data_IF_306877832078
#
_entry.id   IF_306877832078
#
_cell.length_a   1.000
_cell.length_b   1.000
_cell.length_c   1.000
_cell.angle_alpha   90.00
_cell.angle_beta   90.00
_cell.angle_gamma   90.00
#
_symmetry.space_group_name_H-M   'P 1'
#
loop_
_entity.id
_entity.type
_entity.pdbx_description
1 polymer ?
#
# COMPACT_ATOMS: atom_id res chain seq x y z
N UNK A 1 -39.27 4.41 7.84
CA UNK A 1 -38.55 4.97 6.37
C UNK A 1 -38.36 3.54 6.01
N UNK A 2 -39.12 3.52 4.34
CA UNK A 2 -38.65 2.61 2.80
C UNK A 2 -37.21 1.66 3.53
N UNK A 3 -37.04 0.13 3.35
CA UNK A 3 -35.70 0.32 2.90
C UNK A 3 -35.18 0.60 1.40
N UNK A 4 -34.15 0.44 1.35
CA UNK A 4 -33.22 0.90 0.81
C UNK A 4 -32.87 -0.56 -0.36
N UNK A 5 -33.06 -0.70 -1.60
CA UNK A 5 -32.54 -1.49 -1.98
C UNK A 5 -31.56 -1.43 -3.00
N UNK A 6 -30.75 -2.46 -3.14
CA UNK A 6 -29.63 -2.25 -3.86
C UNK A 6 -29.28 -3.02 -4.71
N UNK A 7 -29.82 -3.23 -6.77
CA UNK A 7 -29.40 -4.75 -7.73
C UNK A 7 -28.02 -4.53 -7.29
N UNK A 8 -27.65 -5.82 -7.40
CA UNK A 8 -26.13 -5.88 -7.57
C UNK A 8 -26.20 -7.04 -8.64
N UNK A 9 -26.07 -7.23 -9.81
CA UNK A 9 -25.44 -8.30 -11.08
C UNK A 9 -23.83 -8.77 -10.90
N UNK A 10 -24.23 -10.02 -10.35
CA UNK A 10 -23.18 -10.67 -10.32
C UNK A 10 -22.87 -11.67 -11.09
N UNK A 11 -22.02 -11.86 -12.25
CA UNK A 11 -21.68 -13.18 -13.17
C UNK A 11 -20.60 -14.17 -12.18
N UNK A 12 -21.25 -15.21 -11.77
CA UNK A 12 -19.81 -16.56 -11.75
C UNK A 12 -19.89 -16.76 -12.93
N UNK A 13 -18.76 -17.11 -13.12
CA UNK A 13 -18.10 -17.56 -14.89
C UNK A 13 -18.37 -18.91 -14.48
N UNK A 14 -18.74 -19.73 -15.60
CA UNK A 14 -18.53 -19.21 -17.04
C UNK A 14 -19.67 -18.58 -17.38
N UNK A 15 -19.78 -17.90 -17.81
CA UNK A 15 -20.21 -16.69 -18.58
C UNK A 15 -22.08 -16.79 -18.90
N UNK A 16 -22.47 -17.56 -18.35
CA UNK A 16 -23.94 -17.89 -18.92
C UNK A 16 -25.13 -17.96 -18.03
N UNK A 17 -24.77 -17.67 -16.68
CA UNK A 17 -25.84 -17.55 -15.61
C UNK A 17 -25.54 -16.36 -14.58
N UNK A 18 -26.19 -15.15 -15.27
CA UNK A 18 -26.19 -14.15 -14.43
C UNK A 18 -27.48 -14.26 -13.44
N UNK A 19 -27.11 -14.25 -12.03
CA UNK A 19 -27.86 -14.32 -11.17
C UNK A 19 -28.17 -12.50 -10.47
N UNK A 20 -29.57 -12.32 -10.60
CA UNK A 20 -29.92 -11.50 -9.98
C UNK A 20 -30.38 -11.52 -8.38
N UNK A 21 -29.14 -11.05 -7.20
CA UNK A 21 -29.74 -10.63 -5.96
C UNK A 21 -30.30 -9.76 -5.36
N UNK A 22 -31.01 -9.66 -4.96
CA UNK A 22 -32.19 -8.83 -4.43
C UNK A 22 -31.51 -8.39 -2.95
N UNK A 23 -30.45 -7.41 -2.50
CA UNK A 23 -29.78 -7.05 -1.27
C UNK A 23 -30.85 -6.22 -0.46
N UNK A 24 -31.42 -5.96 0.42
CA UNK A 24 -31.95 -5.45 1.45
C UNK A 24 -31.14 -5.00 2.16
N UNK A 25 -30.99 -3.54 2.31
CA UNK A 25 -30.07 -3.28 3.04
C UNK A 25 -30.98 -2.89 4.34
N UNK A 26 -31.12 -3.46 5.15
CA UNK A 26 -31.68 -3.09 6.66
C UNK A 26 -30.93 -2.09 7.17
N UNK A 27 -31.04 -0.80 7.47
CA UNK A 27 -30.13 0.11 8.25
C UNK A 27 -30.55 -0.15 9.53
N UNK A 28 -29.34 -1.05 10.25
CA UNK A 28 -28.92 -1.35 11.70
C UNK A 28 -27.33 -1.10 11.57
N UNK A 29 -27.11 -0.44 12.13
CA UNK A 29 -25.49 0.07 11.88
C UNK A 29 -24.13 -1.72 12.65
N UNK A 30 -23.65 -1.61 12.01
CA UNK A 30 -22.60 -2.76 12.39
C UNK A 30 -22.73 -3.86 12.23
N UNK A 31 -23.18 -4.25 10.62
CA UNK A 31 -23.16 -5.64 9.99
C UNK A 31 -22.55 -6.13 9.09
N UNK A 32 -21.73 -5.26 8.22
CA UNK A 32 -21.13 -5.52 6.95
C UNK A 32 -20.17 -7.01 7.09
N UNK A 33 -20.66 -8.21 7.32
CA UNK A 33 -19.91 -8.94 7.00
C UNK A 33 -19.30 -9.23 5.09
N UNK A 34 -18.27 -9.28 5.49
CA UNK A 34 -17.33 -9.07 4.42
C UNK A 34 -17.60 -10.76 3.48
N UNK A 35 -18.14 -11.03 2.45
CA UNK A 35 -18.24 -12.57 1.84
C UNK A 35 -17.54 -12.80 1.65
N UNK A 36 -17.04 -14.54 1.85
CA UNK A 36 -15.89 -15.15 2.04
C UNK A 36 -15.48 -15.12 0.51
N UNK A 37 -15.60 -14.94 -0.26
CA UNK A 37 -14.99 -14.58 -1.86
C UNK A 37 -14.20 -13.40 -2.04
N UNK A 38 -14.65 -12.37 -0.96
CA UNK A 38 -14.06 -11.13 -0.87
C UNK A 38 -13.07 -11.23 0.69
N UNK A 39 -12.55 -12.47 1.05
CA UNK A 39 -11.58 -12.37 2.16
C UNK A 39 -10.96 -12.83 1.33
N UNK A 40 -9.61 -12.60 0.66
CA UNK A 40 -8.61 -12.43 0.30
C UNK A 40 -7.74 -12.54 1.18
N UNK A 41 -6.94 -13.97 1.71
CA UNK A 41 -5.85 -14.08 2.78
C UNK A 41 -4.58 -13.17 2.65
N UNK A 42 -4.96 -12.06 3.88
CA UNK A 42 -4.22 -11.18 3.96
C UNK A 42 -2.11 -12.18 4.82
N UNK A 43 -2.59 -13.45 4.75
CA UNK A 43 -1.62 -14.15 5.92
C UNK A 43 -0.59 -14.51 5.09
N UNK A 44 -0.46 -14.17 4.06
CA UNK A 44 0.99 -14.86 3.37
C UNK A 44 1.53 -13.69 3.15
N UNK A 45 2.40 -13.28 4.02
CA UNK A 45 3.44 -12.86 4.29
C UNK A 45 5.02 -13.38 3.92
N UNK A 46 4.95 -13.17 2.49
CA UNK A 46 6.06 -13.78 1.72
C UNK A 46 6.91 -12.13 2.03
N UNK A 47 7.90 -13.26 2.73
CA UNK A 47 9.13 -12.15 2.25
C UNK A 47 9.09 -11.38 1.07
N UNK A 48 9.27 -10.22 0.30
CA UNK A 48 9.07 -9.60 -0.16
C UNK A 48 10.46 -9.80 -1.00
N UNK A 49 10.21 -11.00 -2.30
CA UNK A 49 11.39 -10.46 -3.39
C UNK A 49 11.52 -9.68 -3.99
N UNK A 50 13.04 -9.46 -4.12
CA UNK A 50 13.73 -8.08 -4.66
C UNK A 50 12.69 -8.18 -5.97
N UNK A 51 12.45 -6.71 -6.19
CA UNK A 51 12.17 -6.35 -7.38
C UNK A 51 12.77 -6.52 -9.01
N UNK A 52 12.44 -6.54 -9.95
CA UNK A 52 12.89 -6.90 -11.52
C UNK A 52 14.15 -6.11 -11.71
N UNK A 53 13.67 -4.83 -11.18
CA UNK A 53 15.01 -3.40 -11.63
C UNK A 53 16.25 -4.33 -10.31
N UNK A 54 15.95 -4.48 -9.29
CA UNK A 54 17.38 -4.56 -8.49
C UNK A 54 17.67 -5.83 -8.77
N UNK A 55 17.55 -6.75 -9.63
CA UNK A 55 17.87 -8.09 -9.76
C UNK A 55 18.87 -7.93 -11.17
N UNK A 56 17.95 -6.90 -12.34
CA UNK A 56 18.45 -6.48 -13.42
C UNK A 56 20.00 -6.02 -12.95
N UNK A 57 19.75 -4.92 -12.07
CA UNK A 57 20.92 -4.28 -11.86
C UNK A 57 22.40 -5.23 -11.23
N UNK A 58 22.30 -6.05 -11.01
CA UNK A 58 23.21 -7.37 -10.31
C UNK A 58 23.17 -6.73 -8.66
N UNK A 59 22.61 -5.79 -8.38
CA UNK A 59 22.45 -5.20 -6.88
C UNK A 59 22.48 -6.58 -5.63
N UNK A 60 22.28 -7.67 -5.84
CA UNK A 60 22.55 -8.63 -4.70
C UNK A 60 23.83 -9.13 -4.50
N UNK A 61 24.31 -9.04 -5.85
CA UNK A 61 25.85 -10.06 -6.05
C UNK A 61 26.34 -8.96 -5.59
N UNK A 62 26.55 -7.60 -5.06
CA UNK A 62 27.32 -6.74 -4.30
C UNK A 62 26.95 -6.00 -3.08
N UNK A 63 25.81 -6.86 -1.91
CA UNK A 63 25.48 -6.41 -1.20
C UNK A 63 26.17 -6.90 0.39
N UNK A 64 26.99 -7.46 0.20
CA UNK A 64 28.40 -7.57 1.08
C UNK A 64 28.33 -6.41 1.57
N UNK A 65 28.23 -5.04 1.26
CA UNK A 65 28.62 -3.97 1.94
C UNK A 65 27.20 -3.01 2.39
N UNK A 66 26.40 -3.59 1.52
CA UNK A 66 24.96 -2.52 1.43
C UNK A 66 25.00 -1.08 1.83
N UNK A 67 25.91 -0.40 0.88
CA UNK A 67 26.24 1.19 1.39
C UNK A 67 26.47 1.86 2.56
N UNK A 68 26.98 0.37 3.48
CA UNK A 68 26.75 1.10 5.13
C UNK A 68 28.52 2.49 5.13
N UNK A 69 27.62 3.39 5.55
CA UNK A 69 28.47 4.58 5.70
C UNK A 69 28.16 5.70 4.45
N UNK A 70 27.54 5.36 3.51
CA UNK A 70 27.12 6.11 2.31
C UNK A 70 25.38 6.90 2.73
N UNK A 71 25.41 8.65 2.37
CA UNK A 71 24.24 9.50 2.75
C UNK A 71 23.90 9.40 1.02
N UNK A 72 22.68 9.22 1.11
CA UNK A 72 22.25 9.21 -0.20
C UNK A 72 21.33 10.31 0.02
N UNK A 73 20.70 11.41 -0.86
CA UNK A 73 19.79 12.15 -0.55
C UNK A 73 19.21 12.32 -2.03
N UNK A 74 18.14 12.36 -1.92
CA UNK A 74 16.96 12.42 -2.73
C UNK A 74 16.05 13.70 -3.29
N UNK A 75 15.81 14.30 -4.16
CA UNK A 75 15.34 15.59 -4.47
C UNK A 75 14.04 15.54 -4.59
N UNK A 76 12.59 15.05 -4.08
CA UNK A 76 11.87 14.40 -4.90
C UNK A 76 10.71 15.36 -3.25
N UNK A 77 9.16 15.61 -3.76
CA UNK A 77 8.52 15.96 -2.35
C UNK A 77 8.91 15.16 -1.19
N UNK A 78 9.20 14.05 -0.89
CA UNK A 78 9.63 12.92 -0.25
C UNK A 78 8.93 11.75 0.52
N UNK A 79 9.62 11.31 1.32
CA UNK A 79 9.40 9.74 2.17
C UNK A 79 8.75 9.69 3.08
N UNK A 80 8.03 8.82 3.15
CA UNK A 80 7.36 8.29 5.00
C UNK A 80 8.75 7.75 5.57
N UNK A 81 9.08 8.66 6.14
CA UNK A 81 9.77 8.34 6.78
C UNK A 81 9.67 7.02 8.45
N UNK A 82 8.22 6.90 8.66
CA UNK A 82 8.21 6.06 9.76
C UNK A 82 7.62 4.76 8.67
N UNK A 83 7.97 4.38 7.51
CA UNK A 83 7.48 3.27 6.13
C UNK A 83 8.23 1.67 6.90
N UNK A 84 7.90 1.25 7.35
CA UNK A 84 8.50 -0.23 7.30
C UNK A 84 9.78 -0.62 6.97
N UNK A 85 10.02 -0.93 5.39
CA UNK A 85 10.74 -0.61 4.91
C UNK A 85 12.36 -0.09 4.88
N UNK A 86 11.85 1.96 4.84
CA UNK A 86 12.99 2.58 5.19
C UNK A 86 13.23 2.53 6.26
N UNK A 87 12.51 2.87 7.71
CA UNK A 87 12.25 3.77 8.65
C UNK A 87 13.94 3.42 9.50
N UNK A 88 14.56 2.29 9.45
CA UNK A 88 16.13 1.63 9.11
C UNK A 88 17.19 2.47 8.71
N UNK A 89 17.06 3.16 7.37
CA UNK A 89 17.94 3.56 6.62
C UNK A 89 17.46 5.17 7.17
N UNK A 90 16.62 5.64 7.93
CA UNK A 90 16.20 7.43 7.62
C UNK A 90 17.23 8.17 8.30
N UNK A 91 17.85 9.36 7.97
CA UNK A 91 18.82 9.77 8.61
C UNK A 91 18.15 10.99 9.52
N UNK A 92 17.27 10.21 10.54
CA UNK A 92 16.63 10.83 11.26
C UNK A 92 16.34 12.83 11.53
N UNK A 93 17.54 13.23 12.33
CA UNK A 93 17.63 14.83 12.08
C UNK A 93 18.28 15.26 11.37
N UNK A 94 18.64 14.92 10.21
CA UNK A 94 19.18 15.53 8.84
C UNK A 94 18.69 15.19 7.83
N UNK A 95 17.46 14.07 7.92
CA UNK A 95 16.98 13.25 6.53
C UNK A 95 15.75 14.16 5.52
N UNK A 96 15.71 15.13 6.13
CA UNK A 96 14.51 15.83 5.43
C UNK A 96 14.86 17.38 5.52
N UNK A 97 14.92 18.39 4.16
CA UNK A 97 14.50 19.51 4.04
C UNK A 97 13.68 19.96 3.22
N UNK A 98 12.28 20.97 3.63
CA UNK A 98 11.76 21.29 2.95
C UNK A 98 11.39 23.00 2.95
N UNK A 99 12.17 23.62 2.27
CA UNK A 99 12.98 25.00 1.53
C UNK A 99 11.58 26.31 1.72
N UNK A 100 10.24 25.80 1.61
CA UNK A 100 9.31 26.44 1.98
C UNK A 100 8.42 26.59 2.94
N UNK A 101 8.28 25.72 3.59
CA UNK A 101 7.45 25.55 4.93
C UNK A 101 8.33 24.97 6.43
N UNK A 102 9.55 24.81 5.71
CA UNK A 102 10.45 24.12 7.22
C UNK A 102 9.72 23.28 8.12
N UNK A 103 9.06 21.83 7.81
CA UNK A 103 8.87 21.62 9.15
C UNK A 103 9.60 20.89 9.36
N UNK A 104 9.85 20.15 10.97
CA UNK A 104 10.95 19.11 11.28
C UNK A 104 10.56 17.77 11.07
N UNK A 105 9.47 17.40 10.00
CA UNK A 105 9.69 16.08 9.63
C UNK A 105 8.53 16.17 8.55
N UNK A 106 8.95 15.34 7.44
CA UNK A 106 8.46 15.32 6.15
C UNK A 106 6.96 14.76 6.55
N UNK A 107 6.47 15.75 5.11
CA UNK A 107 5.28 15.58 4.80
C UNK A 107 5.05 15.02 3.63
N UNK A 108 4.66 14.10 3.03
CA UNK A 108 4.48 12.92 2.08
C UNK A 108 3.09 13.43 1.48
N UNK A 109 2.84 14.24 0.48
CA UNK A 109 1.65 14.40 -0.16
C UNK A 109 1.19 13.87 -1.42
N UNK A 110 2.38 13.10 -1.84
CA UNK A 110 2.30 12.26 -2.79
C UNK A 110 2.59 11.58 -3.12
N UNK A 111 2.81 10.15 -3.81
CA UNK A 111 3.31 8.82 -4.13
C UNK A 111 4.44 8.87 -4.67
N UNK A 112 5.34 9.83 -5.13
CA UNK A 112 6.22 9.68 -6.40
C UNK A 112 7.53 9.62 -5.57
N UNK A 113 7.72 9.63 -4.18
CA UNK A 113 9.10 10.01 -3.56
C UNK A 113 8.71 8.81 -2.43
N UNK A 114 7.63 7.90 -2.09
CA UNK A 114 7.04 6.93 -0.92
C UNK A 114 7.57 5.72 -1.26
#
# INVERSE_FOLDING_TARGET
MKPASILVLASTAPATDVAILHFEMASTGDDFTVPEVLKCSFDNQVAATNEWDVEAIGAPEVWYSTGKGTVVGSIDPGALHTHEAIKHNWLSELGWLDLYDWPALPRVTSSYGS
#
